data_IF_357229580268
#
_entry.id   IF_357229580268
#
_cell.length_a   1.000
_cell.length_b   1.000
_cell.length_c   1.000
_cell.angle_alpha   90.00
_cell.angle_beta   90.00
_cell.angle_gamma   90.00
#
_symmetry.space_group_name_H-M   'P 1'
#
loop_
_entity.id
_entity.type
_entity.pdbx_description
1 polymer ?
#
# COMPACT_ATOMS: atom_id res chain seq x y z
N UNK A 1 15.35 -11.74 2.93
CA UNK A 1 13.77 -11.62 2.45
C UNK A 1 13.54 -11.67 1.47
N UNK A 2 11.88 -12.21 0.82
CA UNK A 2 12.13 -12.52 -0.33
C UNK A 2 10.43 -12.05 -0.50
N UNK A 3 10.01 -11.66 -1.45
CA UNK A 3 9.00 -11.13 -2.34
C UNK A 3 8.52 -11.49 -3.30
N UNK A 4 7.33 -11.91 -3.37
CA UNK A 4 6.93 -13.07 -4.38
C UNK A 4 5.60 -12.78 -4.75
N UNK A 5 4.75 -13.22 -5.82
CA UNK A 5 3.43 -13.30 -6.00
C UNK A 5 2.60 -13.79 -4.73
N UNK A 6 1.36 -13.69 -4.24
CA UNK A 6 0.63 -14.57 -3.54
C UNK A 6 0.07 -15.46 -4.45
N UNK A 7 -0.08 -16.79 -3.77
CA UNK A 7 -1.36 -17.86 -4.21
C UNK A 7 -2.30 -17.95 -3.48
N UNK A 8 -3.20 -18.32 -3.70
CA UNK A 8 -4.71 -18.83 -2.92
C UNK A 8 -4.10 -19.79 -1.82
N UNK A 9 -3.17 -20.57 -1.52
CA UNK A 9 -2.99 -20.99 -0.10
C UNK A 9 -2.13 -20.35 0.59
N UNK A 10 -1.39 -18.75 -0.02
CA UNK A 10 -1.43 -17.69 1.33
C UNK A 10 -2.38 -17.08 1.51
N UNK A 11 -3.64 -17.17 1.22
CA UNK A 11 -4.95 -16.27 1.60
C UNK A 11 -4.86 -16.28 3.34
N UNK A 12 -5.13 -17.27 4.06
CA UNK A 12 -5.42 -17.38 5.35
C UNK A 12 -4.45 -16.58 6.33
N UNK A 13 -3.10 -16.65 5.74
CA UNK A 13 -1.89 -15.78 6.16
C UNK A 13 -1.98 -14.65 6.09
N UNK A 14 -2.78 -14.23 4.64
CA UNK A 14 -2.61 -12.51 4.48
C UNK A 14 -3.70 -12.07 4.91
N UNK A 15 -4.89 -12.68 5.49
CA UNK A 15 -6.03 -12.23 6.33
C UNK A 15 -5.97 -12.30 7.62
N UNK A 16 -4.70 -12.80 8.01
CA UNK A 16 -4.29 -13.07 9.47
C UNK A 16 -3.53 -11.91 9.64
N UNK A 17 -2.24 -11.36 8.63
CA UNK A 17 -1.74 -9.92 8.60
C UNK A 17 -2.93 -9.07 8.75
N UNK A 18 -3.79 -8.74 7.91
CA UNK A 18 -4.80 -7.59 8.13
C UNK A 18 -5.30 -7.76 9.31
N UNK A 19 -5.66 -8.54 9.91
CA UNK A 19 -6.50 -8.59 11.32
C UNK A 19 -5.36 -7.89 11.91
N UNK A 20 -4.25 -8.15 12.26
CA UNK A 20 -3.19 -8.01 13.08
C UNK A 20 -2.91 -6.03 12.32
N UNK A 21 -2.85 -5.90 11.61
CA UNK A 21 -3.00 -4.40 11.00
C UNK A 21 -4.05 -3.65 11.35
N UNK A 22 -5.43 -4.35 11.10
CA UNK A 22 -6.15 -3.42 11.67
C UNK A 22 -6.76 -3.09 13.17
N UNK A 23 -6.12 -4.31 13.96
CA UNK A 23 -5.67 -4.13 15.51
C UNK A 23 -4.87 -2.76 15.93
N UNK A 24 -3.55 -2.84 15.14
CA UNK A 24 -2.32 -1.98 15.01
C UNK A 24 -3.16 -0.58 14.50
N UNK A 25 -3.70 -0.41 13.40
CA UNK A 25 -3.80 0.67 12.83
C UNK A 25 -5.13 1.82 14.17
N UNK A 26 -6.28 0.63 14.82
CA UNK A 26 -6.81 0.97 16.51
C UNK A 26 -6.38 1.63 17.35
N UNK A 27 -5.68 0.79 17.67
CA UNK A 27 -4.56 0.92 19.07
C UNK A 27 -3.58 2.48 18.61
N UNK A 28 -3.24 2.34 17.52
CA UNK A 28 -2.04 3.91 16.66
C UNK A 28 -3.01 4.95 16.16
N UNK A 29 -4.34 5.09 16.73
CA UNK A 29 -5.21 6.17 16.64
C UNK A 29 -5.80 5.85 14.96
N UNK A 30 -5.65 5.58 14.65
CA UNK A 30 -6.32 5.01 13.35
C UNK A 30 -7.67 3.96 12.92
N UNK A 31 -8.59 4.22 13.89
CA UNK A 31 -9.34 3.10 13.77
C UNK A 31 -10.76 2.88 11.95
N UNK A 32 -10.33 4.23 11.64
CA UNK A 32 -11.43 4.42 10.35
C UNK A 32 -10.41 4.04 8.84
N UNK A 33 -9.34 3.45 9.00
CA UNK A 33 -8.67 3.37 7.41
C UNK A 33 -9.50 2.28 6.40
N UNK A 34 -9.25 1.55 7.63
CA UNK A 34 -9.63 -0.14 7.13
C UNK A 34 -10.98 -0.60 8.06
N UNK A 35 -12.05 -0.38 7.93
CA UNK A 35 -13.83 -0.61 8.56
C UNK A 35 -14.57 -1.73 8.06
N UNK A 36 -15.53 -2.13 8.56
CA UNK A 36 -16.56 -3.20 8.04
C UNK A 36 -15.79 -4.57 6.97
N UNK A 37 -14.66 -4.92 7.98
CA UNK A 37 -14.02 -5.92 7.40
C UNK A 37 -12.67 -5.95 6.46
N UNK A 38 -13.16 -4.88 5.80
CA UNK A 38 -11.87 -4.40 4.85
C UNK A 38 -10.51 -5.06 5.02
N UNK A 39 -9.84 -5.23 4.27
CA UNK A 39 -10.02 -5.65 2.61
C UNK A 39 -10.79 -7.27 3.20
N UNK A 40 -11.12 -7.64 2.20
CA UNK A 40 -11.88 -8.95 2.15
C UNK A 40 -11.15 -9.86 1.08
N UNK A 41 -11.35 -11.18 1.93
CA UNK A 41 -11.10 -12.12 1.30
C UNK A 41 -11.58 -12.45 -0.29
N UNK A 42 -12.56 -12.35 -0.77
CA UNK A 42 -12.77 -12.04 -2.01
C UNK A 42 -12.13 -11.01 -2.89
N UNK A 43 -11.65 -9.69 -2.60
CA UNK A 43 -11.04 -8.40 -2.75
C UNK A 43 -9.54 -9.29 -3.47
N UNK A 44 -9.04 -10.21 -2.25
CA UNK A 44 -7.52 -10.56 -2.36
C UNK A 44 -7.42 -11.61 -2.92
N UNK A 45 -8.67 -12.41 -3.18
CA UNK A 45 -8.26 -13.90 -4.21
C UNK A 45 -8.95 -12.81 -5.44
N UNK A 46 -9.40 -11.57 -5.75
CA UNK A 46 -9.32 -11.47 -7.24
C UNK A 46 -7.83 -10.45 -7.57
N UNK A 47 -7.05 -9.93 -6.63
CA UNK A 47 -5.94 -9.53 -6.87
C UNK A 47 -5.23 -10.98 -6.75
N UNK A 48 -5.21 -11.79 -6.29
CA UNK A 48 -3.88 -12.95 -6.17
C UNK A 48 -4.30 -13.63 -8.23
N UNK A 49 -5.56 -13.44 -8.34
CA UNK A 49 -6.05 -13.79 -9.74
C UNK A 49 -5.56 -13.10 -10.93
N UNK A 50 -5.02 -11.50 -10.12
CA UNK A 50 -5.17 -10.46 -11.28
C UNK A 50 -3.69 -10.74 -11.30
N UNK A 51 -2.69 -11.53 -10.64
CA UNK A 51 -1.36 -11.08 -10.55
C UNK A 51 -0.68 -9.78 -9.61
N UNK A 52 -1.64 -9.23 -8.84
CA UNK A 52 -1.13 -7.62 -8.12
C UNK A 52 -0.92 -8.26 -7.06
N UNK A 53 -1.37 -9.33 -6.31
CA UNK A 53 -0.99 -9.51 -4.59
C UNK A 53 0.53 -9.70 -4.62
N UNK A 54 1.13 -9.42 -3.94
CA UNK A 54 2.37 -9.94 -3.08
C UNK A 54 2.75 -9.90 -1.59
N UNK A 55 3.49 -11.03 -1.51
CA UNK A 55 3.88 -11.59 0.15
C UNK A 55 5.48 -11.36 0.48
N UNK A 56 5.75 -11.10 1.52
CA UNK A 56 6.70 -11.25 1.99
C UNK A 56 7.37 -12.22 3.03
N UNK A 57 8.30 -13.11 2.47
CA UNK A 57 8.57 -13.96 3.12
C UNK A 57 10.10 -13.55 4.01
N UNK A 58 10.10 -14.29 5.31
CA UNK A 58 11.40 -14.19 5.92
C UNK A 58 12.12 -15.22 5.39
N UNK A 59 13.28 -15.70 6.18
CA UNK A 59 14.31 -16.74 5.78
C UNK A 59 13.74 -18.18 6.06
N UNK A 60 12.76 -18.17 6.78
CA UNK A 60 12.15 -19.83 7.35
C UNK A 60 11.19 -19.89 6.37
N UNK A 61 10.80 -19.04 4.85
CA UNK A 61 9.87 -18.85 4.30
C UNK A 61 7.86 -18.31 4.92
N UNK A 62 7.97 -18.07 6.35
CA UNK A 62 7.03 -17.51 6.68
C UNK A 62 7.03 -16.05 6.50
N UNK A 63 5.28 -15.86 6.21
CA UNK A 63 4.36 -14.92 5.33
C UNK A 63 4.82 -13.73 6.96
N UNK A 64 5.39 -12.72 6.57
CA UNK A 64 5.24 -11.24 7.31
C UNK A 64 4.92 -10.19 7.10
N UNK A 65 4.73 -10.10 5.32
CA UNK A 65 3.82 -9.15 5.19
C UNK A 65 3.50 -9.55 3.89
N UNK A 66 2.53 -8.15 2.76
CA UNK A 66 1.48 -7.91 1.73
C UNK A 66 1.56 -6.71 1.64
N UNK A 67 1.32 -6.41 0.42
CA UNK A 67 1.00 -5.54 -0.30
C UNK A 67 0.11 -5.84 -1.98
N UNK A 68 -0.45 -4.75 -2.00
CA UNK A 68 -0.96 -4.89 -3.44
C UNK A 68 -0.13 -3.95 -4.48
N UNK A 69 0.52 -4.17 -5.48
CA UNK A 69 0.88 -3.52 -6.22
C UNK A 69 0.23 -3.25 -7.97
N UNK A 70 -0.27 -2.31 -8.30
CA UNK A 70 -0.86 -2.77 -9.70
C UNK A 70 -0.45 -1.29 -10.24
N UNK A 71 -0.78 -2.11 -11.71
CA UNK A 71 -0.54 -0.88 -12.56
C UNK A 71 -1.79 0.22 -12.70
N UNK A 72 -1.35 1.60 -12.88
CA UNK A 72 -2.75 2.70 -13.33
C UNK A 72 -3.49 2.55 -14.71
N UNK A 73 -4.36 2.84 -14.59
CA UNK A 73 -4.68 4.20 -14.10
C UNK A 73 -5.70 3.66 -13.14
N UNK A 74 -5.19 4.37 -11.97
CA UNK A 74 -6.44 4.21 -10.63
C UNK A 74 -7.57 5.03 -11.15
N UNK A 75 -8.82 5.03 -10.47
CA UNK A 75 -10.02 5.77 -11.24
C UNK A 75 -10.32 6.47 -9.65
N UNK A 76 -9.70 6.40 -8.57
CA UNK A 76 -9.69 7.14 -7.52
C UNK A 76 -8.63 8.16 -7.60
N UNK A 77 -7.55 8.08 -8.59
CA UNK A 77 -6.61 8.90 -8.72
C UNK A 77 -7.17 10.12 -9.88
N UNK A 78 -8.37 9.66 -10.22
CA UNK A 78 -8.37 10.76 -11.67
C UNK A 78 -8.48 12.69 -11.09
N UNK A 79 -9.67 12.49 -9.83
CA UNK A 79 -9.78 13.85 -9.41
C UNK A 79 -8.29 14.26 -7.79
N UNK A 80 -7.74 15.07 -8.10
CA UNK A 80 -7.10 15.28 -6.70
C UNK A 80 -7.19 17.26 -6.15
N UNK A 81 -7.84 17.41 -5.25
CA UNK A 81 -7.87 18.39 -4.89
C UNK A 81 -6.84 18.70 -3.22
N UNK A 82 -6.70 19.80 -3.06
CA UNK A 82 -5.68 20.96 -2.68
C UNK A 82 -4.25 20.72 -2.90
N UNK A 83 -4.09 20.86 -4.47
CA UNK A 83 -2.41 20.21 -4.92
C UNK A 83 -2.71 19.52 -5.97
N UNK A 84 -2.09 19.27 -6.33
CA UNK A 84 -1.53 18.08 -7.72
C UNK A 84 -0.77 16.97 -8.05
N UNK A 85 -0.97 15.93 -8.62
CA UNK A 85 0.21 15.13 -8.95
C UNK A 85 1.19 15.83 -9.43
N UNK A 86 2.56 15.47 -9.44
CA UNK A 86 3.69 15.60 -9.77
C UNK A 86 3.57 15.48 -11.40
N UNK A 87 3.00 14.39 -11.64
CA UNK A 87 3.40 14.63 -13.44
C UNK A 87 2.22 13.28 -13.50
N UNK A 88 1.72 13.49 -15.33
CA UNK A 88 0.48 12.82 -15.67
C UNK A 88 1.19 11.23 -15.89
N UNK A 89 2.59 11.06 -15.94
CA UNK A 89 3.16 9.81 -16.46
C UNK A 89 2.36 8.57 -16.22
N UNK A 90 2.60 7.13 -16.97
CA UNK A 90 1.99 5.79 -16.10
C UNK A 90 3.07 6.16 -14.86
N UNK A 91 2.05 4.96 -13.68
CA UNK A 91 2.43 5.18 -12.65
C UNK A 91 1.46 3.74 -12.11
N UNK A 92 2.67 3.01 -11.06
CA UNK A 92 1.63 2.08 -10.47
C UNK A 92 1.18 2.67 -8.78
N UNK A 93 0.58 1.42 -8.59
CA UNK A 93 -0.01 2.44 -6.95
C UNK A 93 0.27 0.98 -6.24
N UNK A 94 0.48 1.33 -4.80
CA UNK A 94 0.73 0.35 -3.58
C UNK A 94 -0.37 0.65 -2.63
N UNK A 95 -1.30 -0.65 -2.57
CA UNK A 95 -2.30 -0.25 -2.05
C UNK A 95 -1.96 -1.58 -0.49
N UNK A 96 -2.59 -1.42 0.50
CA UNK A 96 -2.82 -2.36 1.23
C UNK A 96 -1.80 -2.88 2.17
N UNK A 97 -0.27 -2.38 2.08
CA UNK A 97 0.70 -2.49 2.87
C UNK A 97 0.28 -2.94 4.08
N UNK A 98 0.90 -3.87 4.63
CA UNK A 98 0.16 -4.72 5.84
C UNK A 98 1.29 -5.67 5.85
N UNK A 99 2.16 -5.55 7.80
CA UNK A 99 2.87 -6.29 8.30
C UNK A 99 2.24 -7.13 9.50
N UNK A 100 3.02 -8.07 10.23
CA UNK A 100 2.67 -9.03 11.49
C UNK A 100 3.08 -8.56 12.44
N UNK A 101 4.55 -7.20 12.36
CA UNK A 101 5.01 -6.99 13.26
C UNK A 101 6.41 -7.65 13.42
N UNK A 102 6.70 -8.99 13.13
CA UNK A 102 7.58 -10.16 13.17
C UNK A 102 9.16 -9.80 12.82
N UNK A 103 8.89 -8.84 11.63
CA UNK A 103 10.02 -8.16 10.80
C UNK A 103 10.58 -6.88 10.68
N UNK A 104 11.54 -6.30 11.77
CA UNK A 104 11.87 -4.46 10.68
C UNK A 104 12.04 -4.54 9.46
N UNK A 105 11.60 -3.37 9.50
CA UNK A 105 11.95 -2.71 8.06
C UNK A 105 10.73 -3.48 7.33
N UNK A 106 9.87 -3.40 7.41
CA UNK A 106 9.14 -4.51 6.12
C UNK A 106 8.82 -3.26 5.20
N UNK A 107 7.96 -2.16 5.66
CA UNK A 107 7.56 -1.04 4.81
C UNK A 107 8.79 -0.44 3.57
N UNK A 108 9.93 -0.69 4.25
CA UNK A 108 11.15 0.00 3.35
C UNK A 108 11.62 -0.87 2.60
N UNK A 109 11.19 -2.52 2.87
CA UNK A 109 11.87 -3.34 2.02
C UNK A 109 10.82 -3.35 1.02
N UNK A 110 9.59 -2.99 1.29
CA UNK A 110 8.45 -3.20 -0.34
C UNK A 110 8.71 -2.13 -0.86
N UNK A 111 8.80 -0.72 -0.31
CA UNK A 111 8.86 0.68 -0.99
C UNK A 111 9.98 0.47 -2.03
N UNK A 112 11.26 -0.35 -1.52
CA UNK A 112 12.39 -0.68 -2.30
C UNK A 112 12.08 -1.71 -3.71
N UNK A 113 11.28 -3.09 -2.97
CA UNK A 113 10.96 -3.58 -4.22
C UNK A 113 10.55 -3.04 -5.07
N UNK A 114 9.34 -2.13 -4.69
CA UNK A 114 8.10 -1.28 -5.78
C UNK A 114 9.13 -0.50 -7.22
N UNK A 115 10.57 0.21 -6.52
CA UNK A 115 11.15 0.93 -7.10
C UNK A 115 11.80 0.27 -8.17
N UNK A 116 12.22 -0.96 -7.80
CA UNK A 116 13.16 -2.09 -8.62
C UNK A 116 12.13 -2.39 -9.81
N UNK A 117 11.06 -2.28 -9.94
CA UNK A 117 9.98 -2.61 -10.89
C UNK A 117 9.41 -1.64 -11.14
N UNK A 118 9.35 0.04 -11.29
CA UNK A 118 8.47 1.02 -11.31
C UNK A 118 8.95 1.92 -11.04
N UNK A 119 9.00 3.46 -11.97
CA UNK A 119 9.73 4.49 -11.61
C UNK A 119 8.84 5.95 -11.12
N UNK A 120 7.77 5.18 -10.94
CA UNK A 120 6.26 6.22 -10.81
C UNK A 120 5.30 6.14 -10.19
N UNK A 121 5.37 5.89 -8.90
CA UNK A 121 4.42 5.36 -7.54
C UNK A 121 3.72 6.41 -7.00
N UNK A 122 2.39 6.10 -6.84
CA UNK A 122 1.45 6.93 -6.50
C UNK A 122 0.42 5.82 -5.23
N UNK A 123 0.80 6.42 -3.55
CA UNK A 123 0.00 6.03 -2.57
C UNK A 123 -0.93 6.92 -1.71
N UNK A 124 -2.11 6.54 -1.38
CA UNK A 124 -2.79 7.11 -0.54
C UNK A 124 -2.66 6.87 0.90
N UNK A 125 -3.03 7.39 2.03
CA UNK A 125 -2.88 6.81 3.03
C UNK A 125 -4.58 7.69 3.88
N UNK A 126 -4.76 6.84 5.17
CA UNK A 126 -5.62 8.23 5.82
C UNK A 126 -5.24 9.08 6.65
N UNK A 127 -5.94 10.14 7.06
CA UNK A 127 -5.02 11.65 7.73
C UNK A 127 -4.46 10.79 9.06
N UNK A 128 -5.62 9.88 9.64
CA UNK A 128 -4.97 9.54 11.02
C UNK A 128 -4.29 8.61 10.96
N UNK A 129 -3.43 8.19 9.90
CA UNK A 129 -2.37 7.34 10.01
C UNK A 129 -0.94 7.95 9.89
N UNK A 130 -0.83 8.41 10.88
CA UNK A 130 0.70 9.47 11.38
C UNK A 130 1.81 8.26 10.54
N UNK A 131 1.63 7.04 10.79
CA UNK A 131 2.85 6.20 10.47
C UNK A 131 3.18 6.39 9.60
N UNK A 132 1.79 5.64 9.06
CA UNK A 132 2.36 5.33 6.84
C UNK A 132 2.76 6.37 6.32
N UNK A 133 2.40 7.96 6.72
CA UNK A 133 2.76 9.48 6.64
C UNK A 133 4.54 9.50 6.54
N UNK A 134 4.55 9.00 7.63
CA UNK A 134 5.76 9.44 8.08
C UNK A 134 6.77 8.40 7.23
N UNK A 135 6.73 7.23 7.23
CA UNK A 135 7.39 6.24 6.08
C UNK A 135 7.65 7.10 4.76
N UNK A 136 6.29 7.20 4.49
CA UNK A 136 5.93 7.63 2.88
C UNK A 136 6.85 9.09 2.72
N UNK A 137 7.04 9.90 3.70
CA UNK A 137 7.92 11.10 3.73
C UNK A 137 8.91 10.52 3.60
N UNK A 138 9.55 10.01 4.70
CA UNK A 138 10.90 9.21 5.03
C UNK A 138 11.72 9.31 3.35
N UNK A 139 10.88 8.28 2.58
CA UNK A 139 11.10 7.36 1.70
C UNK A 139 11.32 8.22 0.31
N UNK A 140 11.18 9.55 0.77
CA UNK A 140 11.09 10.58 -0.64
C UNK A 140 10.09 10.75 -1.28
N UNK A 141 9.04 10.38 -0.60
CA UNK A 141 7.23 10.48 -1.19
C UNK A 141 7.08 12.25 -0.99
N UNK A 142 6.21 12.82 -1.84
CA UNK A 142 6.27 14.04 -1.78
C UNK A 142 4.42 14.04 -1.58
N UNK A 143 3.86 14.92 -0.74
CA UNK A 143 2.36 15.15 -0.47
C UNK A 143 2.00 15.73 -1.84
N UNK A 144 0.68 15.73 -2.56
CA UNK A 144 0.53 16.01 -3.64
C UNK A 144 -0.72 16.51 -3.34
N UNK A 145 -1.84 16.00 -2.28
CA UNK A 145 -3.05 16.71 -2.49
C UNK A 145 -3.45 15.94 -1.08
N UNK A 146 -5.15 15.79 -1.66
CA UNK A 146 -6.31 14.81 -1.21
C UNK A 146 -6.76 13.76 -2.49
N UNK A 147 -7.38 13.07 -2.47
CA UNK A 147 -8.40 12.10 -3.11
C UNK A 147 -9.52 11.58 -2.01
N UNK A 148 -10.24 10.86 -2.76
CA UNK A 148 -11.23 10.64 -2.10
C UNK A 148 -11.47 8.92 -2.58
N UNK A 149 -11.88 8.05 -1.75
CA UNK A 149 -11.85 6.81 -2.46
C UNK A 149 -13.41 6.38 -2.63
N UNK A 150 -14.03 5.43 -2.98
CA UNK A 150 -15.39 5.22 -3.58
C UNK A 150 -16.40 5.50 -2.56
N UNK A 151 -16.51 5.33 -1.32
CA UNK A 151 -17.70 6.04 -0.64
C UNK A 151 -17.27 7.51 -0.10
N UNK A 152 -16.50 8.22 -0.84
CA UNK A 152 -16.49 9.60 -0.86
C UNK A 152 -15.97 10.00 0.24
N UNK A 153 -14.35 9.08 1.23
CA UNK A 153 -13.89 9.64 2.34
C UNK A 153 -12.56 9.92 1.84
N UNK A 154 -11.84 10.92 2.45
CA UNK A 154 -11.14 11.72 1.84
C UNK A 154 -9.48 10.55 2.32
N UNK A 155 -8.69 10.95 1.23
CA UNK A 155 -7.27 10.41 1.78
C UNK A 155 -6.36 10.85 1.18
N UNK A 156 -5.05 11.24 2.07
CA UNK A 156 -3.96 11.86 1.52
C UNK A 156 -3.56 11.59 0.58
N UNK A 157 -2.66 12.03 -0.33
CA UNK A 157 -2.13 11.75 -1.81
C UNK A 157 -0.81 11.35 -1.53
N UNK A 158 0.39 10.77 -2.20
CA UNK A 158 1.66 10.77 -2.15
C UNK A 158 1.97 10.23 -3.43
N UNK A 159 3.02 10.90 -4.30
CA UNK A 159 3.74 10.30 -5.40
C UNK A 159 5.39 10.59 -4.88
N UNK A 160 5.99 9.33 -5.56
CA UNK A 160 7.58 9.51 -5.46
C UNK A 160 7.63 8.81 -6.89
N UNK A 161 8.40 10.03 -7.75
CA UNK A 161 8.78 9.66 -9.06
C UNK A 161 10.76 9.92 -9.45
N UNK A 162 11.41 8.73 -10.17
CA UNK A 162 12.92 8.55 -10.43
C UNK A 162 12.98 9.02 -11.46
N UNK A 163 12.23 10.12 -11.93
CA UNK A 163 12.23 10.18 -13.48
C UNK A 163 13.20 12.04 -13.21
N UNK A 164 12.36 12.53 -12.49
CA UNK A 164 12.58 14.14 -12.14
C UNK A 164 14.43 13.87 -11.55
N UNK A 165 15.31 13.62 -12.47
CA UNK A 165 16.76 13.63 -11.83
C UNK A 165 17.89 14.91 -12.67
N UNK A 166 17.14 15.04 -13.63
CA UNK A 166 17.63 16.28 -14.24
C UNK A 166 17.45 17.81 -13.99
#
# INVERSE_FOLDING_TARGET
>A
MTIRHSSPKDLDAIMEIFSHARKFMREHGNPNQWINGYPSADLILQEISNGTSYVCEDESGEITGTFSFIPGKDPTYARIDDGNWLNDSPYHVIHRMAANGRQKGMAEACLKWCFEHCDNIRVDTHHDNLVMQHILLRHGFKRCGIIYIHNGTPRIAYQRTLTDKH
#
